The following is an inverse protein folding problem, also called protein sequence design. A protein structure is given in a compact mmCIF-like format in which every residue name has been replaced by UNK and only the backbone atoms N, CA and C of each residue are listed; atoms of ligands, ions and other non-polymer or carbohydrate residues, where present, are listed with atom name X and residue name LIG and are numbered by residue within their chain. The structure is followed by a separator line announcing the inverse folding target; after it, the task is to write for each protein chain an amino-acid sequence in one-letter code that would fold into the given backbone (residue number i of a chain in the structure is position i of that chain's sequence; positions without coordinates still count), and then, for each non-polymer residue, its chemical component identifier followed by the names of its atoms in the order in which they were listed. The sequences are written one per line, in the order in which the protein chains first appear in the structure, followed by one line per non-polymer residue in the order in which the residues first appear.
data_IF_337554704775
#
_entry.id   IF_337554704775
#
_cell.length_a   1.000
_cell.length_b   1.000
_cell.length_c   1.000
_cell.angle_alpha   90.00
_cell.angle_beta   90.00
_cell.angle_gamma   90.00
#
_symmetry.space_group_name_H-M   'P 1'
#
loop_
_entity.id
_entity.type
_entity.pdbx_description
1 polymer ?
#
# COMPACT_ATOMS: atom_id res chain seq x y z
N UNK A 1 -4.28 55.98 45.80
CA UNK A 1 -5.41 55.97 45.06
C UNK A 1 -4.80 55.85 44.18
N UNK A 2 -5.56 54.59 43.64
CA UNK A 2 -5.30 53.31 43.33
C UNK A 2 -5.43 52.57 41.63
N UNK A 3 -5.00 51.80 41.69
CA UNK A 3 -5.39 50.58 41.21
C UNK A 3 -5.59 50.38 39.51
N UNK A 4 -4.12 50.30 38.58
CA UNK A 4 -3.79 49.92 37.89
C UNK A 4 -3.07 48.16 37.79
N UNK A 5 -3.38 47.56 38.27
CA UNK A 5 -2.95 45.74 38.11
C UNK A 5 -4.22 44.67 37.63
N UNK A 6 -5.19 45.28 37.37
CA UNK A 6 -6.40 44.14 37.16
C UNK A 6 -6.25 43.63 35.62
N UNK A 7 -5.95 44.19 34.59
CA UNK A 7 -6.29 43.26 33.33
C UNK A 7 -5.10 42.48 32.96
N UNK A 8 -4.32 42.33 32.82
CA UNK A 8 -2.95 41.21 32.43
C UNK A 8 -3.05 39.95 33.22
N UNK A 9 -3.56 39.23 34.37
CA UNK A 9 -3.88 38.82 35.27
C UNK A 9 -4.82 37.76 34.91
N UNK A 10 -6.33 38.17 33.97
CA UNK A 10 -7.26 37.53 33.33
C UNK A 10 -6.60 36.93 32.42
N UNK A 11 -6.05 37.45 31.44
CA UNK A 11 -5.59 36.95 30.54
C UNK A 11 -4.91 35.52 30.02
N UNK A 12 -3.69 35.40 31.41
CA UNK A 12 -2.91 34.48 31.66
C UNK A 12 -3.77 33.31 32.14
N UNK A 13 -4.71 33.47 32.79
CA UNK A 13 -5.58 32.73 33.40
C UNK A 13 -6.70 32.24 32.53
N UNK A 14 -7.54 32.67 31.96
CA UNK A 14 -8.29 32.24 30.74
C UNK A 14 -7.28 31.36 29.96
N UNK A 15 -6.27 31.97 29.64
CA UNK A 15 -4.92 30.93 28.44
C UNK A 15 -4.63 29.75 29.17
N UNK A 16 -4.37 29.26 30.46
CA UNK A 16 -3.61 28.45 31.30
C UNK A 16 -5.26 27.76 31.65
N UNK A 17 -6.34 28.08 31.19
CA UNK A 17 -7.94 27.25 31.43
C UNK A 17 -7.64 26.47 30.25
N UNK A 18 -7.91 27.61 29.53
CA UNK A 18 -8.11 26.78 27.71
C UNK A 18 -6.63 26.13 27.46
N UNK A 19 -5.74 25.93 28.09
CA UNK A 19 -4.66 25.01 28.11
C UNK A 19 -4.75 23.60 28.61
N UNK A 20 -5.57 23.45 29.85
CA UNK A 20 -5.64 22.87 30.55
C UNK A 20 -6.99 21.99 30.13
N UNK A 21 -8.23 22.75 29.83
CA UNK A 21 -9.26 21.77 28.98
C UNK A 21 -8.56 21.19 27.49
N UNK A 22 -7.49 22.05 26.83
CA UNK A 22 -6.94 20.79 25.78
C UNK A 22 -6.17 19.44 26.20
N UNK A 23 -5.84 19.81 27.31
CA UNK A 23 -5.15 18.48 28.18
C UNK A 23 -5.66 17.76 28.52
N UNK A 24 -6.91 18.35 29.07
CA UNK A 24 -8.20 17.11 29.39
C UNK A 24 -8.40 16.44 28.58
N UNK A 25 -8.90 16.90 26.96
CA UNK A 25 -9.49 16.35 26.13
C UNK A 25 -8.27 15.75 24.93
N UNK A 26 -6.76 15.61 25.07
CA UNK A 26 -5.93 14.99 25.02
C UNK A 26 -5.93 13.48 25.27
N UNK A 27 -5.69 13.65 26.78
CA UNK A 27 -5.69 12.50 27.78
C UNK A 27 -7.19 11.85 27.86
N UNK A 28 -8.47 12.55 27.53
CA UNK A 28 -9.52 11.35 27.32
C UNK A 28 -9.33 11.30 25.95
N UNK A 29 -8.74 11.12 24.54
CA UNK A 29 -8.42 10.96 23.69
C UNK A 29 -7.58 9.75 23.38
N UNK A 30 -6.53 9.61 24.14
CA UNK A 30 -5.42 8.89 24.55
C UNK A 30 -6.04 7.68 25.41
N UNK A 31 -6.86 7.68 26.24
CA UNK A 31 -7.63 7.38 27.02
C UNK A 31 -8.45 5.85 25.84
N UNK A 32 -9.30 6.84 25.46
CA UNK A 32 -9.97 6.31 24.65
C UNK A 32 -9.32 5.08 23.13
N UNK A 33 -8.55 5.54 22.69
CA UNK A 33 -7.78 5.06 21.69
C UNK A 33 -6.48 3.76 22.51
N UNK A 34 -6.61 4.08 23.49
CA UNK A 34 -6.12 2.82 24.56
C UNK A 34 -6.78 1.91 24.95
N UNK A 35 -8.26 2.44 25.05
CA UNK A 35 -9.15 1.27 25.72
C UNK A 35 -9.77 0.92 24.32
N UNK A 36 -9.25 1.16 23.23
CA UNK A 36 -9.79 0.68 21.47
C UNK A 36 -8.58 -0.64 21.46
N UNK A 37 -7.68 0.02 21.52
CA UNK A 37 -6.69 -1.22 21.17
C UNK A 37 -6.58 -2.38 22.51
N UNK A 38 -7.08 -1.93 23.46
CA UNK A 38 -6.99 -3.27 24.23
C UNK A 38 -8.08 -3.89 24.56
N UNK A 39 -9.26 -3.42 23.61
CA UNK A 39 -10.46 -4.07 23.54
C UNK A 39 -10.78 -5.30 22.78
N UNK A 40 -10.13 -5.01 21.76
CA UNK A 40 -10.29 -5.88 20.32
C UNK A 40 -9.67 -7.22 20.74
N UNK A 41 -10.57 -8.29 21.16
CA UNK A 41 -9.56 -9.46 20.94
C UNK A 41 -9.10 -10.04 19.71
N UNK A 42 -9.19 -9.37 18.64
CA UNK A 42 -9.09 -10.01 16.99
C UNK A 42 -7.24 -9.88 17.03
N UNK A 43 -7.01 -9.23 17.79
CA UNK A 43 -5.33 -8.94 17.09
C UNK A 43 -4.37 -9.71 17.88
N UNK A 44 -5.26 -9.68 19.21
CA UNK A 44 -3.88 -11.26 19.67
C UNK A 44 -4.56 -12.77 19.21
N UNK A 45 -5.37 -12.80 18.60
CA UNK A 45 -5.70 -14.55 17.76
C UNK A 45 -4.86 -14.30 16.74
N UNK A 46 -4.95 -13.25 16.10
CA UNK A 46 -4.23 -13.77 14.45
C UNK A 46 -2.61 -13.65 14.79
N UNK A 47 -2.10 -13.23 15.54
CA UNK A 47 -0.44 -13.22 16.34
C UNK A 47 -0.28 -14.70 16.81
N UNK A 48 -1.19 -15.11 17.80
CA UNK A 48 -1.08 -16.34 18.10
C UNK A 48 -1.17 -17.74 16.91
N UNK A 49 -2.11 -17.55 16.41
CA UNK A 49 -2.14 -18.51 14.78
C UNK A 49 -0.89 -18.22 14.18
N UNK A 50 -0.38 -17.19 13.99
CA UNK A 50 0.33 -16.92 12.82
C UNK A 50 1.76 -17.14 13.51
N UNK A 51 1.99 -17.69 14.77
CA UNK A 51 3.47 -17.98 16.03
C UNK A 51 3.06 -19.64 15.87
N UNK A 52 1.92 -19.89 16.08
CA UNK A 52 1.80 -21.49 16.30
C UNK A 52 2.06 -22.33 14.51
N UNK A 53 1.51 -21.36 13.87
CA UNK A 53 1.87 -22.27 12.69
C UNK A 53 3.18 -22.08 12.06
N UNK A 54 4.09 -20.91 12.34
CA UNK A 54 5.36 -20.97 12.08
C UNK A 54 6.46 -22.09 12.79
N UNK A 55 5.76 -22.59 14.28
CA UNK A 55 6.07 -23.27 15.15
C UNK A 55 5.80 -25.20 14.55
N UNK A 56 5.01 -25.16 14.05
CA UNK A 56 4.32 -26.48 13.40
C UNK A 56 5.08 -26.13 11.46
N UNK A 57 5.02 -25.66 10.88
CA UNK A 57 6.08 -25.62 10.02
C UNK A 57 7.19 -26.06 10.01
N UNK A 58 8.24 -25.35 10.98
CA UNK A 58 9.66 -25.76 11.51
C UNK A 58 9.31 -27.19 11.72
N UNK A 59 8.31 -27.88 12.57
CA UNK A 59 8.71 -28.85 13.73
C UNK A 59 8.62 -29.87 12.10
N UNK A 60 7.32 -29.89 11.21
CA UNK A 60 7.59 -30.15 9.62
C UNK A 60 8.78 -30.41 9.02
N UNK A 61 9.42 -29.75 8.78
CA UNK A 61 10.49 -29.65 8.45
C UNK A 61 11.67 -30.20 8.64
N UNK A 62 11.99 -30.49 10.05
CA UNK A 62 12.82 -30.99 11.29
C UNK A 62 12.49 -32.45 10.80
N UNK A 63 11.17 -32.94 11.07
CA UNK A 63 10.89 -34.77 10.68
C UNK A 63 11.41 -34.77 9.16
N UNK A 64 11.27 -34.52 8.37
CA UNK A 64 11.17 -34.48 6.99
C UNK A 64 13.09 -34.40 7.06
N UNK A 65 13.73 -33.31 7.11
CA UNK A 65 15.29 -33.22 7.61
C UNK A 65 16.17 -35.04 8.35
N UNK A 66 14.95 -35.27 9.35
CA UNK A 66 15.58 -35.88 10.26
C UNK A 66 15.49 -37.60 9.16
N UNK A 67 14.55 -37.46 8.84
CA UNK A 67 13.32 -38.66 8.45
C UNK A 67 14.81 -39.34 7.06
N UNK A 68 15.22 -37.78 6.39
CA UNK A 68 15.77 -37.99 4.44
C UNK A 68 17.66 -38.24 5.46
N UNK A 69 18.07 -37.82 6.38
CA UNK A 69 19.37 -38.08 7.15
C UNK A 69 19.45 -39.54 7.62
N UNK A 70 18.03 -40.30 8.10
CA UNK A 70 18.29 -41.51 8.15
C UNK A 70 18.41 -42.29 7.34
N UNK A 71 17.32 -41.88 5.98
CA UNK A 71 17.26 -42.87 5.13
C UNK A 71 18.95 -43.01 4.14
N UNK A 72 19.41 -41.43 4.16
CA UNK A 72 20.42 -41.81 3.67
C UNK A 72 21.71 -42.24 3.98
N UNK A 73 21.77 -41.98 5.41
CA UNK A 73 22.62 -42.92 6.17
C UNK A 73 22.76 -44.57 6.43
N UNK A 74 21.29 -45.25 5.92
CA UNK A 74 21.15 -46.29 6.24
C UNK A 74 21.40 -46.67 4.56
N UNK A 75 21.08 -46.02 3.64
CA UNK A 75 21.22 -46.25 2.34
C UNK A 75 22.78 -46.30 1.72
N UNK A 76 23.59 -45.14 2.53
CA UNK A 76 25.14 -44.97 2.41
C UNK A 76 25.88 -46.59 3.00
N UNK A 77 25.49 -46.93 4.46
CA UNK A 77 25.95 -48.42 5.01
C UNK A 77 25.09 -49.22 4.51
N UNK A 78 24.39 -49.29 3.50
CA UNK A 78 23.95 -50.54 2.56
C UNK A 78 25.00 -50.40 1.51
N UNK A 79 25.51 -49.19 0.98
CA UNK A 79 26.13 -48.97 -0.36
C UNK A 79 28.03 -49.25 0.21
N UNK A 80 28.17 -48.91 1.53
CA UNK A 80 29.68 -49.94 1.83
C UNK A 80 29.84 -50.74 2.11
N UNK A 81 28.80 -51.35 2.65
CA UNK A 81 29.06 -52.92 2.47
C UNK A 81 28.87 -53.31 0.97
N UNK A 82 28.14 -53.26 0.39
CA UNK A 82 28.10 -53.62 -1.22
C UNK A 82 29.44 -53.41 -2.06
N UNK A 83 30.05 -52.55 -1.81
CA UNK A 83 30.63 -51.54 -2.67
C UNK A 83 31.85 -52.66 -3.70
N UNK A 84 32.47 -53.66 -3.07
CA UNK A 84 33.14 -54.80 -3.13
C UNK A 84 33.34 -56.22 -2.91
N UNK A 85 33.82 -56.63 -4.16
CA UNK A 85 33.91 -58.29 -3.74
C UNK A 85 34.71 -58.66 -2.92
N UNK A 86 35.67 -57.57 -1.75
CA UNK A 86 35.98 -58.23 -0.94
C UNK A 86 35.45 -58.20 0.21
N UNK A 87 34.96 -57.29 0.70
CA UNK A 87 33.81 -56.64 1.61
C UNK A 87 32.25 -57.58 1.56
N UNK A 88 32.20 -58.35 0.72
CA UNK A 88 30.97 -59.69 -0.05
C UNK A 88 31.32 -60.76 0.90
N UNK A 89 32.41 -60.96 0.24
CA UNK A 89 33.14 -61.99 0.73
C UNK A 89 33.18 -62.60 2.60
N UNK A 90 33.11 -61.16 3.28
CA UNK A 90 33.22 -61.33 4.74
C UNK A 90 32.09 -60.64 5.22
N UNK A 91 30.64 -60.40 4.38
CA UNK A 91 29.69 -60.13 4.93
C UNK A 91 28.52 -61.53 5.36
N UNK A 92 27.73 -61.29 6.79
CA UNK A 92 26.73 -61.44 6.79
C UNK A 92 25.56 -61.63 5.67
N UNK A 93 25.49 -62.34 4.87
CA UNK A 93 24.23 -61.97 4.31
C UNK A 93 22.85 -61.48 4.86
N UNK A 94 22.50 -61.65 6.37
CA UNK A 94 21.29 -61.84 7.11
C UNK A 94 21.59 -60.33 7.26
N UNK A 95 22.96 -59.75 7.79
CA UNK A 95 23.57 -58.36 8.35
C UNK A 95 22.24 -57.30 7.19
N UNK A 96 23.25 -57.46 5.93
CA UNK A 96 22.67 -56.91 4.57
C UNK A 96 21.19 -56.87 4.47
N UNK A 97 20.67 -58.01 4.67
CA UNK A 97 19.26 -58.21 4.33
C UNK A 97 18.27 -57.53 5.33
N UNK A 98 19.09 -57.58 6.53
CA UNK A 98 18.01 -56.70 7.72
C UNK A 98 18.31 -54.91 7.48
N UNK A 99 19.47 -54.76 6.97
CA UNK A 99 19.57 -53.27 6.62
C UNK A 99 18.52 -52.99 5.70
N UNK A 100 18.88 -53.61 4.35
CA UNK A 100 17.72 -53.21 3.54
C UNK A 100 16.21 -53.45 3.76
N UNK A 101 15.96 -54.19 4.73
CA UNK A 101 14.59 -54.38 5.47
C UNK A 101 14.23 -53.21 6.16
N UNK A 102 15.23 -52.65 6.51
CA UNK A 102 15.72 -51.52 7.91
C UNK A 102 15.14 -50.49 6.55
N UNK A 103 15.81 -49.82 5.74
CA UNK A 103 15.84 -48.74 4.68
C UNK A 103 14.62 -48.87 3.80
N UNK A 104 14.15 -50.21 3.75
CA UNK A 104 12.67 -50.17 2.47
C UNK A 104 11.91 -49.78 4.12
N UNK A 105 11.44 -50.49 5.07
CA UNK A 105 10.37 -49.78 6.20
C UNK A 105 10.90 -48.62 6.19
N UNK A 106 11.86 -47.97 6.53
CA UNK A 106 11.80 -45.99 6.63
C UNK A 106 11.28 -45.68 5.23
N UNK A 107 11.65 -46.07 4.24
CA UNK A 107 11.38 -45.42 2.70
C UNK A 107 9.82 -45.83 3.01
N UNK A 108 9.44 -46.28 3.08
CA UNK A 108 7.47 -46.80 3.35
C UNK A 108 7.00 -45.95 4.41
N UNK A 109 7.65 -45.47 5.88
CA UNK A 109 6.93 -45.01 6.62
C UNK A 109 6.99 -43.23 6.41
N UNK A 110 7.92 -43.15 5.45
CA UNK A 110 8.28 -41.73 5.21
C UNK A 110 7.47 -41.37 4.01
N UNK A 111 7.43 -42.35 3.00
CA UNK A 111 6.33 -42.25 2.08
C UNK A 111 4.95 -41.84 2.34
N UNK A 112 4.68 -42.76 3.54
CA UNK A 112 3.04 -42.60 3.91
C UNK A 112 2.93 -41.30 4.93
N UNK A 113 4.13 -40.82 5.72
CA UNK A 113 4.07 -39.52 6.10
C UNK A 113 3.90 -38.76 5.45
N UNK A 114 4.43 -38.75 3.95
CA UNK A 114 4.46 -36.99 3.03
C UNK A 114 2.83 -37.31 2.36
N UNK A 115 2.58 -38.11 2.03
CA UNK A 115 1.25 -38.65 2.17
C UNK A 115 -0.17 -37.93 2.47
N UNK A 116 -0.14 -38.55 4.36
CA UNK A 116 -0.42 -37.95 5.16
C UNK A 116 -0.73 -36.57 4.91
N UNK A 117 0.66 -35.58 5.17
CA UNK A 117 0.62 -34.19 4.66
C UNK A 117 0.08 -33.85 3.92
N UNK A 118 0.39 -34.16 2.50
CA UNK A 118 -0.28 -33.49 1.21
C UNK A 118 -1.65 -34.05 1.76
N UNK A 119 -2.14 -34.90 1.95
CA UNK A 119 -3.92 -34.95 2.46
C UNK A 119 -4.39 -33.71 2.86
N UNK A 120 -3.60 -33.52 4.64
CA UNK A 120 -4.16 -32.79 5.37
C UNK A 120 -3.97 -31.36 4.91
N UNK A 121 -2.94 -30.90 4.25
CA UNK A 121 -2.93 -29.43 3.44
C UNK A 121 -3.81 -29.69 2.74
N UNK A 122 -4.13 -30.65 1.72
CA UNK A 122 -5.38 -30.15 0.28
C UNK A 122 -6.50 -30.52 1.49
N UNK A 123 -6.77 -30.66 2.31
CA UNK A 123 -8.15 -30.77 3.31
C UNK A 123 -8.02 -29.16 4.21
N UNK A 124 -6.81 -28.36 3.96
CA UNK A 124 -6.99 -27.35 4.97
C UNK A 124 -6.82 -26.41 3.67
N UNK A 125 -6.30 -26.05 2.85
CA UNK A 125 -6.93 -25.70 1.12
C UNK A 125 -7.93 -25.26 1.10
N UNK A 126 -8.74 -26.83 0.69
CA UNK A 126 -10.48 -26.79 0.62
C UNK A 126 -10.95 -26.22 1.36
N UNK A 127 -10.86 -26.44 2.60
CA UNK A 127 -11.88 -25.26 4.11
C UNK A 127 -11.48 -24.11 3.66
N UNK A 128 -9.61 -23.69 3.35
CA UNK A 128 -10.36 -21.99 3.02
C UNK A 128 -10.65 -21.40 2.32
N UNK A 129 -10.80 -22.36 0.78
CA UNK A 129 -10.92 -21.94 -0.40
C UNK A 129 -12.80 -22.02 0.16
N UNK A 130 -13.25 -23.10 0.82
CA UNK A 130 -14.76 -22.93 1.25
C UNK A 130 -15.26 -21.37 1.71
N UNK A 131 -14.11 -21.70 2.87
CA UNK A 131 -14.62 -19.75 3.29
C UNK A 131 -14.52 -18.72 2.36
N UNK A 132 -13.58 -18.57 1.97
CA UNK A 132 -13.48 -17.39 1.10
C UNK A 132 -14.26 -17.66 0.17
N UNK A 133 -14.82 -18.41 -0.71
CA UNK A 133 -16.48 -18.57 -1.41
C UNK A 133 -17.55 -17.90 -0.75
N UNK A 134 -17.59 -19.00 0.90
CA UNK A 134 -18.79 -17.97 1.70
C UNK A 134 -18.81 -17.26 2.02
N UNK A 135 -17.64 -15.99 2.42
CA UNK A 135 -18.03 -15.13 2.80
C UNK A 135 -17.99 -13.81 2.23
N UNK A 136 -18.25 -14.11 0.46
CA UNK A 136 -18.83 -13.20 -0.21
C UNK A 136 -19.92 -12.60 0.04
N UNK A 137 -20.74 -12.77 0.91
CA UNK A 137 -21.93 -12.47 0.48
C UNK A 137 -22.72 -12.12 1.98
N UNK A 138 -22.24 -12.09 3.45
CA UNK A 138 -22.84 -12.21 4.38
C UNK A 138 -21.99 -10.69 5.44
N UNK A 139 -20.79 -10.59 5.52
CA UNK A 139 -20.41 -9.64 6.72
C UNK A 139 -19.91 -7.92 6.58
N UNK A 140 -21.01 -7.61 5.72
CA UNK A 140 -21.13 -5.98 5.51
C UNK A 140 -22.07 -5.39 6.11
N UNK A 141 -23.26 -6.19 7.01
CA UNK A 141 -24.49 -6.14 7.27
C UNK A 141 -24.94 -6.24 9.05
N UNK A 142 -24.22 -6.04 9.68
CA UNK A 142 -24.03 -6.18 11.41
C UNK A 142 -24.43 -4.54 11.68
N UNK A 143 -25.24 -3.94 12.04
CA UNK A 143 -26.02 -2.76 11.81
C UNK A 143 -24.97 -2.73 13.26
N UNK A 144 -24.46 -1.77 13.51
CA UNK A 144 -24.05 -1.00 13.99
C UNK A 144 -24.78 0.81 13.92
N UNK A 145 -25.94 0.88 15.23
CA UNK A 145 -26.91 2.37 14.91
C UNK A 145 -26.02 3.02 15.90
N UNK A 146 -24.93 3.72 15.74
CA UNK A 146 -24.94 4.63 16.98
C UNK A 146 -25.66 5.64 17.77
N UNK A 147 -25.72 5.32 18.74
CA UNK A 147 -27.04 6.19 19.51
C UNK A 147 -25.73 8.18 19.47
N UNK A 148 -26.81 8.31 18.30
CA UNK A 148 -26.55 9.66 17.84
C UNK A 148 -27.09 10.97 19.13
N UNK A 149 -26.20 11.14 20.32
CA UNK A 149 -25.81 11.98 20.66
C UNK A 149 -25.12 12.65 20.05
N UNK A 150 -25.90 13.77 19.30
CA UNK A 150 -25.10 14.91 18.32
C UNK A 150 -24.55 16.09 19.25
N UNK A 151 -23.39 16.05 19.45
CA UNK A 151 -22.85 17.40 19.89
C UNK A 151 -22.11 17.17 18.71
N UNK A 152 -22.10 18.34 17.92
CA UNK A 152 -21.21 18.58 16.49
C UNK A 152 -20.07 18.70 17.16
N UNK A 153 -19.12 18.09 16.62
CA UNK A 153 -17.53 18.15 16.86
C UNK A 153 -17.35 19.42 15.83
N UNK A 154 -16.21 20.42 16.83
CA UNK A 154 -15.24 21.24 16.01
C UNK A 154 -15.26 21.34 14.66
N UNK A 155 -14.58 19.71 14.36
CA UNK A 155 -14.14 19.53 12.96
C UNK A 155 -15.31 19.72 11.82
N UNK A 156 -16.92 19.90 11.68
CA UNK A 156 -17.42 19.62 10.95
C UNK A 156 -17.82 21.03 10.98
N UNK A 157 -17.86 22.32 11.47
CA UNK A 157 -18.41 23.70 11.99
C UNK A 157 -16.81 24.84 10.95
N UNK A 158 -15.65 23.68 11.18
CA UNK A 158 -14.73 24.39 10.53
C UNK A 158 -13.79 23.01 10.14
N UNK A 159 -13.84 22.89 8.41
CA UNK A 159 -13.02 21.08 8.24
C UNK A 159 -11.97 22.00 8.01
N UNK A 160 -10.90 21.47 8.29
CA UNK A 160 -9.28 21.72 7.78
C UNK A 160 -9.42 21.78 6.65
N UNK A 161 -8.04 23.01 6.60
CA UNK A 161 -8.12 23.30 4.77
C UNK A 161 -7.37 21.85 4.25
N UNK A 162 -7.02 21.11 4.95
CA UNK A 162 -6.45 19.66 4.62
C UNK A 162 -7.38 18.82 4.14
N UNK A 163 -8.63 18.38 5.22
CA UNK A 163 -9.76 17.86 4.97
C UNK A 163 -10.84 18.53 3.70
N UNK A 164 -10.77 19.55 3.28
CA UNK A 164 -11.38 19.87 2.39
C UNK A 164 -10.73 19.92 1.26
N UNK A 165 -9.35 19.56 1.19
CA UNK A 165 -8.68 19.07 -0.29
C UNK A 165 -8.60 17.59 -0.51
N UNK A 166 -8.85 16.79 0.73
CA UNK A 166 -8.70 15.20 0.46
C UNK A 166 -10.05 15.05 0.05
N UNK A 167 -11.02 15.71 0.83
CA UNK A 167 -12.92 15.67 0.46
C UNK A 167 -13.21 16.69 -0.86
N UNK A 168 -12.25 17.14 -1.63
CA UNK A 168 -12.56 18.17 -2.23
C UNK A 168 -13.57 17.17 -3.88
N UNK A 169 -14.26 17.69 -4.03
CA UNK A 169 -14.92 17.19 -5.07
C UNK A 169 -14.36 17.12 -6.62
N UNK A 170 -12.91 17.53 -6.31
CA UNK A 170 -12.02 17.28 -7.65
C UNK A 170 -11.31 16.02 -7.23
N UNK A 171 -11.80 14.75 -7.67
CA UNK A 171 -11.42 13.34 -7.52
C UNK A 171 -10.73 13.05 -8.80
N UNK A 172 -9.55 13.16 -9.02
CA UNK A 172 -9.03 12.48 -10.01
C UNK A 172 -8.54 11.14 -10.04
N UNK A 173 -9.42 10.73 -10.89
CA UNK A 173 -9.78 8.46 -10.72
C UNK A 173 -8.50 8.10 -11.02
N UNK A 174 -7.06 8.91 -11.41
CA UNK A 174 -6.09 8.39 -12.04
C UNK A 174 -4.92 8.65 -10.92
N UNK A 175 -5.48 10.10 -9.90
CA UNK A 175 -4.36 9.84 -8.98
C UNK A 175 -4.86 8.98 -7.77
N UNK A 176 -6.44 8.56 -7.88
CA UNK A 176 -6.92 7.46 -7.14
C UNK A 176 -6.56 6.32 -6.76
N UNK A 177 -6.63 5.63 -8.61
CA UNK A 177 -6.11 4.35 -8.96
C UNK A 177 -4.91 3.84 -8.90
N UNK A 178 -3.73 5.53 -9.05
CA UNK A 178 -2.49 5.03 -8.30
C UNK A 178 -2.19 5.01 -6.80
N UNK A 179 -2.99 5.71 -5.69
CA UNK A 179 -3.15 5.31 -4.47
C UNK A 179 -3.53 4.22 -3.83
N UNK A 180 -4.48 3.78 -4.48
CA UNK A 180 -5.16 2.46 -4.22
C UNK A 180 -4.15 1.33 -4.48
N UNK A 181 -3.02 1.45 -5.91
CA UNK A 181 -2.45 0.49 -6.33
C UNK A 181 -1.17 0.49 -4.97
N UNK A 182 -0.42 1.36 -5.00
CA UNK A 182 0.93 1.74 -3.96
C UNK A 182 -0.11 1.19 -2.76
N UNK A 183 -1.25 1.46 -2.73
CA UNK A 183 -1.92 0.51 -0.88
C UNK A 183 -2.19 -0.79 -0.70
N UNK A 184 -2.62 -1.35 -2.44
CA UNK A 184 -2.63 -2.91 -2.42
C UNK A 184 -1.57 -3.14 -2.55
N UNK A 185 -0.27 -2.92 -2.67
CA UNK A 185 0.86 -3.52 -3.61
C UNK A 185 2.15 -2.73 -2.31
N UNK A 186 2.75 -4.03 -2.00
CA UNK A 186 3.85 -3.45 -1.03
C UNK A 186 4.29 -2.33 -1.93
N UNK A 187 5.40 -1.44 -0.85
CA UNK A 187 6.53 -0.25 -1.58
C UNK A 187 6.73 -0.77 -2.88
N UNK A 188 7.59 -1.64 -2.96
CA UNK A 188 8.37 -2.23 -4.30
C UNK A 188 8.15 -3.30 -4.43
N UNK A 189 6.47 -3.55 -4.92
CA UNK A 189 6.04 -5.18 -5.14
C UNK A 189 6.55 -6.16 -4.60
N UNK A 190 7.03 -6.40 -3.51
CA UNK A 190 7.45 -7.22 -2.72
C UNK A 190 9.04 -7.34 -2.90
N UNK A 191 9.36 -6.67 -3.57
CA UNK A 191 10.94 -6.20 -3.41
C UNK A 191 11.51 -5.94 -2.00
N UNK A 192 12.96 -5.90 -1.85
CA UNK A 192 13.06 -4.87 -1.20
C UNK A 192 13.98 -3.28 -1.94
N UNK A 193 13.99 -2.23 -0.89
CA UNK A 193 14.69 -1.19 -1.87
C UNK A 193 15.99 -1.29 -2.45
N UNK A 194 17.34 -2.07 -2.57
CA UNK A 194 17.99 -2.34 -3.03
C UNK A 194 18.01 -2.98 -3.88
N UNK A 195 17.22 -4.42 -3.97
CA UNK A 195 16.72 -5.01 -5.48
C UNK A 195 16.11 -4.35 -6.45
N UNK A 196 15.08 -3.52 -5.98
CA UNK A 196 14.62 -2.60 -6.83
C UNK A 196 15.20 -1.68 -7.50
N UNK A 197 16.28 -1.12 -7.09
CA UNK A 197 16.78 0.16 -7.33
C UNK A 197 18.11 -0.63 -8.61
N UNK A 198 18.18 -1.97 -8.34
CA UNK A 198 19.36 -2.58 -9.44
C UNK A 198 17.82 -3.06 -10.63
N UNK A 199 17.29 -3.37 -10.27
CA UNK A 199 16.15 -3.73 -11.18
C UNK A 199 15.79 -2.69 -12.10
N UNK A 200 15.33 -1.21 -11.32
CA UNK A 200 14.93 -0.20 -12.12
C UNK A 200 16.69 0.08 -12.96
N UNK A 201 17.38 -0.04 -12.61
CA UNK A 201 18.82 0.61 -13.41
C UNK A 201 18.62 -0.43 -14.72
N UNK A 202 18.83 -1.41 -14.41
CA UNK A 202 18.55 -2.82 -15.97
C UNK A 202 17.64 -2.02 -16.62
N UNK A 203 16.27 -1.72 -16.06
CA UNK A 203 15.43 -1.60 -16.85
C UNK A 203 15.05 -0.19 -18.03
N UNK A 204 15.85 0.35 -17.23
CA UNK A 204 16.27 1.68 -18.06
C UNK A 204 17.34 1.85 -19.09
N UNK A 205 18.42 0.80 -18.60
CA UNK A 205 19.42 0.17 -19.61
C UNK A 205 18.85 -0.56 -21.10
N UNK A 206 17.68 -1.45 -20.70
CA UNK A 206 17.10 -2.51 -21.92
C UNK A 206 16.01 -1.82 -22.47
N UNK A 207 15.26 -1.11 -22.02
CA UNK A 207 13.85 -0.47 -22.34
C UNK A 207 13.18 1.16 -22.25
N UNK A 208 14.61 1.97 -22.52
CA UNK A 208 14.73 3.55 -22.54
C UNK A 208 13.21 3.79 -22.57
N UNK A 209 12.96 4.51 -21.56
CA UNK A 209 11.81 5.42 -20.83
C UNK A 209 11.03 6.71 -21.73
N UNK A 210 11.83 6.39 -22.52
CA UNK A 210 11.15 7.73 -23.97
C UNK A 210 9.91 7.94 -24.32
N UNK A 211 9.32 6.14 -24.34
CA UNK A 211 7.69 6.03 -24.64
C UNK A 211 7.39 5.27 -23.92
N UNK A 212 6.29 5.02 -23.21
CA UNK A 212 5.47 4.42 -22.27
C UNK A 212 4.33 3.56 -23.09
N UNK A 213 4.26 3.98 -24.27
CA UNK A 213 3.44 3.05 -25.47
C UNK A 213 3.97 1.81 -25.61
N UNK A 214 5.49 2.00 -25.72
CA UNK A 214 6.12 1.12 -26.24
C UNK A 214 5.95 -0.44 -24.75
N UNK A 215 5.80 -0.01 -24.03
CA UNK A 215 5.85 -1.26 -22.56
C UNK A 215 5.04 -1.73 -22.51
N UNK A 216 3.60 -1.59 -23.00
CA UNK A 216 2.49 -2.68 -23.36
C UNK A 216 2.83 -3.30 -24.36
N UNK A 217 3.58 -3.05 -25.38
CA UNK A 217 3.35 -4.01 -26.81
C UNK A 217 4.65 -4.95 -26.76
N UNK A 218 5.62 -4.43 -25.75
CA UNK A 218 7.03 -5.60 -25.79
C UNK A 218 6.59 -7.02 -25.80
N UNK A 219 5.87 -7.46 -25.20
CA UNK A 219 5.20 -9.16 -24.40
C UNK A 219 4.51 -9.41 -26.32
N UNK A 220 4.57 -8.94 -27.08
CA UNK A 220 3.65 -9.34 -28.08
C UNK A 220 4.24 -9.55 -29.56
N UNK A 221 5.34 -9.31 -29.70
CA UNK A 221 6.50 -9.04 -30.78
C UNK A 221 7.34 -10.10 -30.85
N UNK A 222 7.94 -11.58 -31.89
CA UNK A 222 8.67 -11.70 -31.82
C UNK A 222 10.24 -10.94 -32.16
N UNK A 223 10.30 -10.00 -32.50
CA UNK A 223 11.72 -9.25 -32.28
C UNK A 223 12.26 -8.98 -31.23
N UNK A 224 11.22 -8.87 -30.12
CA UNK A 224 11.97 -8.53 -28.54
C UNK A 224 12.25 -9.83 -27.73
N UNK A 225 12.41 -10.99 -27.81
CA UNK A 225 12.83 -12.05 -26.87
C UNK A 225 14.20 -12.19 -27.20
N UNK A 226 15.03 -11.77 -27.53
CA UNK A 226 16.65 -11.68 -27.34
C UNK A 226 16.85 -10.34 -26.12
N UNK A 227 15.95 -9.95 -26.26
CA UNK A 227 16.39 -7.98 -25.08
C UNK A 227 16.07 -8.60 -23.90
N UNK A 228 14.43 -9.17 -23.93
CA UNK A 228 14.04 -9.32 -22.92
C UNK A 228 14.68 -10.78 -21.87
N UNK A 229 15.23 -11.92 -22.53
CA UNK A 229 16.43 -12.71 -22.31
C UNK A 229 17.43 -12.04 -21.69
N UNK A 230 17.91 -11.19 -22.38
CA UNK A 230 19.36 -10.47 -21.70
C UNK A 230 18.52 -9.83 -20.42
N UNK A 231 17.92 -8.93 -20.66
CA UNK A 231 17.49 -8.48 -19.49
C UNK A 231 17.32 -9.35 -18.19
N UNK A 232 16.57 -10.62 -18.62
CA UNK A 232 16.40 -11.56 -17.44
C UNK A 232 17.69 -12.10 -16.84
N UNK A 233 18.78 -12.26 -17.53
CA UNK A 233 19.79 -13.01 -17.20
C UNK A 233 20.64 -11.62 -16.33
N UNK A 234 20.79 -10.68 -16.78
CA UNK A 234 21.50 -9.22 -16.29
C UNK A 234 20.63 -9.55 -14.92
N UNK A 235 19.66 -9.35 -14.74
CA UNK A 235 19.03 -9.45 -13.23
C UNK A 235 18.77 -10.40 -12.23
N UNK A 236 18.71 -11.86 -13.25
CA UNK A 236 19.48 -13.07 -12.09
C UNK A 236 20.69 -12.82 -11.75
N UNK A 237 21.53 -12.21 -12.36
CA UNK A 237 23.91 -12.14 -12.49
C UNK A 237 23.22 -10.86 -10.90
N UNK A 238 22.23 -10.07 -11.03
CA UNK A 238 22.72 -8.69 -10.06
C UNK A 238 22.10 -8.70 -8.87
N UNK A 239 21.14 -9.65 -8.84
CA UNK A 239 20.13 -10.18 -7.90
C UNK A 239 20.48 -11.43 -7.05
N UNK A 240 21.04 -11.39 -6.11
CA UNK A 240 20.87 -13.43 -5.32
C UNK A 240 19.77 -13.43 -5.08
N UNK A 241 19.49 -15.27 -5.30
CA UNK A 241 18.40 -15.62 -4.79
C UNK A 241 16.73 -15.10 -5.73
N UNK A 242 16.94 -14.04 -6.48
CA UNK A 242 15.63 -14.34 -7.14
C UNK A 242 15.48 -15.13 -8.20
N UNK A 243 14.33 -15.60 -8.52
CA UNK A 243 13.96 -16.53 -9.12
C UNK A 243 13.07 -15.13 -10.79
N UNK A 244 13.43 -16.35 -11.71
CA UNK A 244 12.63 -15.89 -12.95
C UNK A 244 11.28 -15.90 -13.19
N UNK A 245 10.67 -16.42 -12.12
CA UNK A 245 8.91 -16.43 -11.71
C UNK A 245 8.84 -15.36 -11.05
N UNK A 246 10.04 -14.75 -10.33
CA UNK A 246 10.22 -13.41 -9.45
C UNK A 246 10.28 -12.20 -10.21
N UNK A 247 11.08 -12.28 -11.24
CA UNK A 247 11.62 -11.08 -11.76
C UNK A 247 10.39 -10.87 -13.02
N UNK A 248 9.38 -11.73 -13.61
CA UNK A 248 8.37 -11.74 -14.07
C UNK A 248 7.25 -11.23 -13.75
N UNK A 249 6.83 -11.51 -12.05
CA UNK A 249 6.29 -10.86 -11.76
C UNK A 249 6.90 -9.29 -11.05
N UNK A 250 7.40 -9.22 -10.95
CA UNK A 250 7.80 -7.55 -10.52
C UNK A 250 7.48 -6.92 -11.88
N UNK A 251 8.29 -7.54 -12.82
CA UNK A 251 8.15 -6.68 -14.10
C UNK A 251 6.49 -6.11 -14.70
N UNK A 252 5.66 -7.21 -14.05
CA UNK A 252 4.33 -7.09 -14.27
C UNK A 252 3.88 -5.44 -13.23
N UNK A 253 4.41 -5.90 -12.25
CA UNK A 253 4.16 -4.96 -11.00
C UNK A 253 4.59 -3.51 -11.35
N UNK A 254 5.68 -3.33 -11.60
CA UNK A 254 6.48 -2.38 -12.63
C UNK A 254 5.87 -1.83 -13.63
N UNK A 255 5.76 -2.57 -14.97
CA UNK A 255 5.28 -1.87 -15.83
C UNK A 255 3.51 -0.93 -15.55
N UNK A 256 2.63 -1.43 -14.60
CA UNK A 256 1.53 -1.47 -14.28
C UNK A 256 2.06 0.02 -13.52
N UNK A 257 2.83 -0.15 -12.46
CA UNK A 257 3.41 1.42 -11.71
C UNK A 257 3.72 2.16 -12.81
N UNK A 258 4.53 2.41 -13.37
CA UNK A 258 4.91 3.18 -14.41
C UNK A 258 3.89 3.68 -15.14
N UNK A 259 2.70 2.59 -15.95
CA UNK A 259 1.84 3.20 -17.13
C UNK A 259 0.63 4.60 -15.47
N UNK A 260 0.34 3.98 -14.25
CA UNK A 260 0.00 4.41 -13.30
C UNK A 260 0.12 5.64 -13.10
N UNK A 261 1.81 5.45 -12.90
CA UNK A 261 2.53 7.05 -12.35
C UNK A 261 2.41 8.01 -13.71
N UNK A 262 2.08 7.35 -14.48
CA UNK A 262 2.25 8.56 -15.49
C UNK A 262 0.78 9.00 -16.05
N UNK A 263 -0.14 8.03 -15.79
CA UNK A 263 -1.43 8.80 -16.03
C UNK A 263 -1.39 9.61 -14.93
N UNK A 264 -1.37 9.58 -13.56
CA UNK A 264 -1.09 10.16 -12.84
C UNK A 264 -0.56 11.83 -13.02
N UNK A 265 0.69 11.49 -13.42
CA UNK A 265 1.40 12.85 -13.70
C UNK A 265 0.94 13.35 -14.98
N UNK A 266 0.32 12.73 -15.69
CA UNK A 266 -0.32 13.80 -17.07
C UNK A 266 -2.07 14.21 -16.46
N UNK A 267 -2.77 13.77 -15.81
CA UNK A 267 -3.73 14.01 -14.90
C UNK A 267 -3.11 15.16 -13.80
N UNK A 268 -2.51 15.57 -12.92
CA UNK A 268 -1.90 16.67 -12.61
C UNK A 268 -0.97 18.00 -13.39
N UNK A 269 -0.83 17.65 -14.54
CA UNK A 269 -0.02 18.41 -15.31
C UNK A 269 -1.32 19.11 -16.11
N UNK A 270 -2.25 18.26 -16.69
CA UNK A 270 -3.37 19.12 -17.22
C UNK A 270 -4.55 19.68 -16.10
N UNK A 271 -4.22 19.55 -15.08
CA UNK A 271 -4.77 20.10 -13.62
C UNK A 271 -4.04 21.66 -13.72
N UNK A 272 -3.00 21.41 -13.67
CA UNK A 272 -2.00 22.63 -13.05
C UNK A 272 -2.50 24.03 -14.36
N UNK A 273 -2.18 23.36 -15.36
CA UNK A 273 -2.63 24.02 -16.63
C UNK A 273 -4.29 24.77 -16.60
N UNK A 274 -5.08 23.62 -16.14
CA UNK A 274 -6.32 24.50 -16.31
C UNK A 274 -6.71 25.29 -15.01
N UNK A 275 -5.67 25.08 -14.25
CA UNK A 275 -5.62 26.33 -13.20
C UNK A 275 -5.02 27.63 -13.22
N UNK A 276 -3.96 27.07 -13.93
CA UNK A 276 -3.45 28.78 -14.71
C UNK A 276 -4.34 29.29 -15.57
N UNK A 277 -4.74 28.55 -16.53
CA UNK A 277 -5.84 29.17 -17.61
C UNK A 277 -7.42 30.08 -17.07
N UNK A 278 -7.38 29.31 -15.83
CA UNK A 278 -8.71 30.29 -15.01
C UNK A 278 -8.34 30.68 -14.20
N UNK A 279 -6.96 31.19 -13.75
CA UNK A 279 -6.57 32.34 -12.50
C UNK A 279 -6.24 33.49 -13.88
N UNK A 280 -5.51 32.77 -15.37
CA UNK A 280 -5.17 34.46 -16.44
C UNK A 280 -7.22 34.81 -16.98
N UNK A 281 -8.02 33.55 -16.89
CA UNK A 281 -9.61 34.53 -17.46
C UNK A 281 -10.15 34.88 -16.42
N UNK A 282 -9.97 34.75 -14.95
CA UNK A 282 -10.15 35.62 -13.89
C UNK A 282 -9.80 36.67 -14.04
N UNK A 283 -8.24 37.49 -13.90
CA UNK A 283 -7.58 38.44 -14.25
C UNK A 283 -8.13 39.30 -15.24
N UNK A 284 -8.35 38.72 -16.41
CA UNK A 284 -8.50 39.33 -17.56
C UNK A 284 -10.20 39.61 -17.21
N UNK A 285 -11.05 39.31 -16.69
CA UNK A 285 -12.60 39.14 -16.56
C UNK A 285 -12.53 40.82 -15.54
N UNK A 286 -11.61 40.59 -14.77
CA UNK A 286 -11.32 41.77 -13.50
C UNK A 286 -10.89 43.11 -14.18
N UNK A 287 -10.08 42.64 -14.71
CA UNK A 287 -9.70 44.03 -15.69
C UNK A 287 -10.70 44.25 -16.92
N UNK A 288 -11.59 44.01 -17.49
CA UNK A 288 -12.72 43.70 -17.96
C UNK A 288 -13.85 44.70 -17.22
N UNK A 289 -13.70 44.26 -16.09
CA UNK A 289 -14.97 44.72 -15.42
C UNK A 289 -14.89 46.51 -14.49
N UNK A 290 -12.63 46.45 -14.77
CA UNK A 290 -12.32 47.51 -14.20
C UNK A 290 -12.59 48.59 -15.16
N UNK A 291 -12.70 48.42 -16.57
CA UNK A 291 -12.92 49.50 -17.71
C UNK A 291 -14.00 49.75 -17.41
N UNK A 292 -15.14 49.10 -17.46
CA UNK A 292 -16.54 49.52 -17.51
C UNK A 292 -17.43 49.82 -16.61
N UNK A 293 -16.48 49.63 -15.24
CA UNK A 293 -16.83 51.07 -13.74
C UNK A 293 -16.33 51.67 -14.13
N UNK A 294 -15.24 52.41 -14.47
CA UNK A 294 -14.30 53.69 -15.34
C UNK A 294 -15.20 54.12 -15.97
N UNK A 295 -15.98 53.40 -17.16
CA UNK A 295 -16.92 54.20 -18.38
C UNK A 295 -18.09 54.81 -17.91
N UNK A 296 -18.55 54.73 -16.73
CA UNK A 296 -19.76 54.81 -16.31
C UNK A 296 -19.75 55.75 -15.24
N UNK A 297 -18.35 55.91 -14.97
CA UNK A 297 -18.07 57.34 -13.78
C UNK A 297 -17.50 58.14 -14.51
N UNK A 298 -17.24 58.60 -15.50
CA UNK A 298 -16.95 59.28 -16.81
C UNK A 298 -18.00 60.24 -17.20
N UNK A 299 -19.24 58.44 -17.54
CA UNK A 299 -20.83 59.46 -17.72
C UNK A 299 -21.35 60.26 -17.08
N UNK A 300 -21.41 59.88 -15.83
CA UNK A 300 -22.17 60.69 -14.42
C UNK A 300 -21.04 62.35 -14.13
N UNK A 301 -20.31 62.78 -14.42
CA UNK A 301 -19.66 63.86 -14.30
C UNK A 301 -20.33 64.77 -15.53
N UNK A 302 -20.78 65.00 -16.19
CA UNK A 302 -21.57 65.99 -17.39
C UNK A 302 -22.40 66.45 -17.41
N UNK A 303 -23.71 65.56 -16.44
CA UNK A 303 -24.88 65.64 -16.27
C UNK A 303 -25.31 66.96 -14.98
N UNK A 304 -24.00 66.86 -14.13
CA UNK A 304 -24.36 67.95 -12.96
C UNK A 304 -23.97 69.41 -13.50
N UNK A 305 -23.52 69.82 -14.13
CA UNK A 305 -23.21 71.36 -14.78
C UNK A 305 -23.97 71.87 -15.31
N UNK A 306 -25.25 71.26 -15.68
CA UNK A 306 -26.12 72.18 -16.62
C UNK A 306 -27.95 72.58 -15.80
N UNK A 307 -27.15 72.33 -14.54
CA UNK A 307 -28.56 73.05 -13.87
C UNK A 307 -28.23 74.09 -12.57
N UNK A 308 -27.34 74.75 -12.69
CA UNK A 308 -26.73 75.89 -11.91
C UNK A 308 -26.73 77.39 -12.70
N UNK A 309 -28.03 77.57 -13.50
CA UNK A 309 -28.39 78.59 -13.73
C UNK A 309 -30.13 79.01 -14.46
N UNK A 310 -31.07 78.77 -13.67
CA UNK A 310 -32.14 79.43 -13.10
C UNK A 310 -32.21 79.63 -11.70
N UNK A 311 -32.85 80.54 -11.66
CA UNK A 311 -33.62 81.12 -10.07
C UNK A 311 -32.54 82.01 -9.51
N UNK A 312 -31.91 83.29 -10.14
CA UNK A 312 -32.21 84.78 -9.28
C UNK A 312 -32.73 85.85 -10.02
N UNK A 313 -33.93 85.80 -10.11
CA UNK A 313 -34.63 87.13 -10.07
C UNK A 313 -36.37 87.11 -10.19
N UNK A 314 -36.74 87.15 -9.11
CA UNK A 314 -37.60 87.85 -8.35
C UNK A 314 -37.84 88.62 -7.26
N UNK A 315 -38.40 89.87 -6.91
CA UNK A 315 -38.73 90.72 -5.67
C UNK A 315 -37.28 91.50 -5.98
N UNK A 316 -37.15 92.96 -5.63
CA UNK A 316 -37.82 93.98 -5.64
C UNK A 316 -37.57 94.78 -6.45
#
# INVERSE_FOLDING_TARGET
MNNKSGLASTDFATNAIAKLRRLKIQESVLNSSVHKVFSTPHEHEEFRTTFKGNNELKQYLNTIKNSFIEIKNLLEDVKISTNSSETIGQLDINEVKRDVLNLEAKLTSFKSFLQKEIATLKFHFNEIQGELKGKRFEDHKKNYKPNKQTTKQYTEIVPSPVRVLINSPFKCPEVENFQAFIMNSQRYGGWNEYNHNIFVQIWNKHFHMDNVDVLINVCNSDENIDRIQSFNEEVLQKIPGTTLKDIISHNKWYSEYVYLKSCQQRALEKWKDNKRKIKKTCQQQNAKHDLQSNRLSMSSGTAKSLMKKRDINKGT
#
